data_IF_087601099175
#
_entry.id   IF_087601099175
#
_cell.length_a   1.000
_cell.length_b   1.000
_cell.length_c   1.000
_cell.angle_alpha   90.00
_cell.angle_beta   90.00
_cell.angle_gamma   90.00
#
_symmetry.space_group_name_H-M   'P 1'
#
loop_
_entity.id
_entity.type
_entity.pdbx_description
1 polymer ?
#
# COMPACT_ATOMS: atom_id res chain seq x y z
N UNK A 1 5.65 13.48 -1.02
CA UNK A 1 4.70 14.40 -0.13
C UNK A 1 4.78 15.55 -0.60
N UNK A 2 5.93 16.67 0.02
CA UNK A 2 5.93 17.87 -0.46
C UNK A 2 6.25 18.25 -2.33
N UNK A 3 6.46 17.56 -3.12
CA UNK A 3 6.37 17.45 -4.08
C UNK A 3 4.70 17.95 -5.01
N UNK A 4 4.20 17.72 -4.27
CA UNK A 4 2.72 17.61 -4.83
C UNK A 4 1.91 19.07 -4.23
N UNK A 5 2.04 19.12 -2.97
CA UNK A 5 1.67 20.59 -2.32
C UNK A 5 1.95 21.38 -2.90
N UNK A 6 3.05 21.61 -4.01
CA UNK A 6 4.01 22.27 -4.85
C UNK A 6 3.69 22.50 -6.10
N UNK A 7 2.34 22.06 -6.88
CA UNK A 7 2.00 22.08 -8.11
C UNK A 7 1.83 23.83 -8.70
N UNK A 8 2.79 25.14 -7.90
CA UNK A 8 2.77 26.04 -8.31
C UNK A 8 4.41 26.64 -8.03
N UNK A 9 5.04 27.06 -8.87
CA UNK A 9 6.83 27.66 -8.96
C UNK A 9 6.28 28.98 -7.70
N UNK A 10 4.82 29.01 -8.05
CA UNK A 10 4.84 30.72 -7.01
C UNK A 10 4.78 30.50 -5.25
N UNK A 11 5.11 29.30 -4.99
CA UNK A 11 5.20 28.56 -3.74
C UNK A 11 6.07 28.00 -3.06
N UNK A 12 7.08 27.81 -4.31
CA UNK A 12 8.40 27.20 -3.92
C UNK A 12 9.58 27.59 -4.80
N UNK A 13 10.40 28.15 -4.02
CA UNK A 13 12.11 28.49 -4.72
C UNK A 13 12.48 27.30 -5.00
N UNK A 14 12.28 26.11 -4.81
CA UNK A 14 12.81 24.88 -4.92
C UNK A 14 12.32 24.54 -6.23
N UNK A 15 11.34 24.82 -7.00
CA UNK A 15 11.03 24.46 -8.58
C UNK A 15 11.88 25.60 -9.64
N UNK A 16 11.60 26.64 -9.00
CA UNK A 16 12.34 27.39 -9.68
C UNK A 16 14.21 27.30 -9.81
N UNK A 17 15.00 27.04 -8.92
CA UNK A 17 16.10 26.31 -8.56
C UNK A 17 16.09 25.09 -9.54
N UNK A 18 15.18 23.73 -9.37
CA UNK A 18 15.34 22.62 -10.16
C UNK A 18 15.72 23.18 -11.60
N UNK A 19 14.36 23.81 -12.08
CA UNK A 19 14.21 24.19 -13.57
C UNK A 19 15.58 25.42 -13.95
N UNK A 20 16.03 25.90 -13.20
CA UNK A 20 17.06 27.32 -13.35
C UNK A 20 18.56 25.95 -13.67
N UNK A 21 18.68 25.10 -13.00
CA UNK A 21 19.61 24.14 -12.79
C UNK A 21 19.81 23.53 -14.15
N UNK A 22 18.67 22.64 -14.60
CA UNK A 22 18.50 22.17 -16.40
C UNK A 22 18.33 23.26 -17.50
N UNK A 23 18.11 24.28 -17.29
CA UNK A 23 18.26 25.78 -17.71
C UNK A 23 19.74 25.62 -18.07
N UNK A 24 20.53 25.78 -16.97
CA UNK A 24 21.93 26.43 -17.38
C UNK A 24 22.76 25.08 -18.28
N UNK A 25 22.50 24.35 -17.64
CA UNK A 25 22.93 23.16 -18.38
C UNK A 25 22.28 23.07 -19.96
N UNK A 26 21.47 23.06 -19.80
CA UNK A 26 20.66 22.85 -21.84
C UNK A 26 21.93 23.99 -22.23
N UNK A 27 21.64 25.64 -21.90
CA UNK A 27 22.04 26.70 -22.79
C UNK A 27 23.46 26.36 -22.69
N UNK A 28 24.37 25.92 -21.59
CA UNK A 28 25.97 25.92 -21.69
C UNK A 28 25.87 24.55 -23.08
N UNK A 29 25.44 23.92 -22.80
CA UNK A 29 25.95 22.13 -24.19
C UNK A 29 24.95 22.81 -25.36
N UNK A 30 24.38 24.04 -25.99
CA UNK A 30 24.09 24.55 -26.69
C UNK A 30 25.38 25.13 -27.12
N UNK A 31 25.47 26.19 -26.41
CA UNK A 31 26.68 27.31 -26.54
C UNK A 31 28.07 25.92 -27.03
N UNK A 32 28.59 25.15 -26.14
CA UNK A 32 29.30 23.77 -27.27
C UNK A 32 29.06 23.68 -28.28
N UNK A 33 27.79 23.88 -28.64
CA UNK A 33 27.52 23.22 -30.61
C UNK A 33 26.78 21.74 -30.16
N UNK A 34 26.26 21.41 -29.52
CA UNK A 34 25.31 20.50 -28.70
C UNK A 34 24.01 20.83 -29.27
N UNK A 35 23.38 19.74 -30.01
CA UNK A 35 21.87 19.77 -30.31
C UNK A 35 21.58 19.15 -29.63
N UNK A 36 21.31 19.71 -28.11
CA UNK A 36 20.54 19.44 -27.02
C UNK A 36 19.07 20.07 -26.64
N UNK A 37 18.22 18.98 -26.91
CA UNK A 37 16.66 19.35 -26.58
C UNK A 37 16.15 18.79 -25.30
N UNK A 38 15.74 20.39 -24.54
CA UNK A 38 14.75 20.07 -23.19
C UNK A 38 13.61 19.96 -23.34
N UNK A 39 12.62 19.06 -23.96
CA UNK A 39 11.14 18.72 -24.27
C UNK A 39 10.51 18.71 -22.51
N UNK A 40 9.27 19.93 -22.88
CA UNK A 40 8.68 20.56 -21.50
C UNK A 40 7.11 19.15 -21.34
N UNK A 41 6.85 19.08 -20.13
CA UNK A 41 5.56 18.28 -20.26
C UNK A 41 5.12 18.63 -18.85
N UNK A 42 3.73 18.28 -18.69
CA UNK A 42 3.04 18.32 -17.63
C UNK A 42 2.51 16.82 -16.98
N UNK A 43 2.73 16.39 -16.09
CA UNK A 43 2.02 15.07 -15.00
C UNK A 43 0.57 15.37 -15.18
N UNK A 44 -0.54 14.25 -15.14
CA UNK A 44 -1.98 14.69 -14.64
C UNK A 44 -1.75 14.22 -13.24
N UNK A 45 -0.79 13.48 -12.31
CA UNK A 45 -0.75 13.57 -11.03
C UNK A 45 -2.24 12.72 -10.74
N UNK A 46 -2.64 11.83 -11.03
CA UNK A 46 -3.73 11.21 -10.32
C UNK A 46 -4.47 11.45 -9.25
N UNK A 47 -4.01 10.76 -8.53
CA UNK A 47 -4.90 10.90 -7.15
C UNK A 47 -4.57 12.27 -6.45
N UNK A 48 -3.33 12.57 -6.52
CA UNK A 48 -3.38 14.25 -5.36
C UNK A 48 -4.27 14.99 -6.70
N UNK A 49 -4.34 15.17 -7.87
CA UNK A 49 -5.23 15.98 -8.66
C UNK A 49 -6.76 15.53 -8.30
N UNK A 50 -7.34 14.34 -8.32
CA UNK A 50 -8.43 14.05 -7.78
C UNK A 50 -8.93 14.17 -6.45
N UNK A 51 -8.02 14.45 -5.29
CA UNK A 51 -8.05 14.66 -3.55
C UNK A 51 -8.18 16.36 -4.17
N UNK A 52 -7.93 17.28 -4.48
CA UNK A 52 -8.05 18.57 -4.87
C UNK A 52 -9.18 19.22 -5.39
N UNK A 53 -9.73 17.79 -6.74
CA UNK A 53 -10.85 17.88 -6.80
C UNK A 53 -12.22 17.85 -6.04
N UNK A 54 -12.19 16.44 -5.65
CA UNK A 54 -13.05 16.49 -4.23
C UNK A 54 -12.86 17.84 -3.31
N UNK A 55 -12.22 18.23 -2.43
CA UNK A 55 -11.89 18.97 -1.63
C UNK A 55 -12.73 20.24 -2.22
N UNK A 56 -12.71 20.56 -3.59
CA UNK A 56 -13.21 21.36 -4.19
C UNK A 56 -14.84 21.29 -4.26
N UNK A 57 -14.72 20.00 -4.48
CA UNK A 57 -16.46 19.52 -4.98
C UNK A 57 -17.17 19.88 -3.48
N UNK A 58 -16.28 19.16 -2.22
CA UNK A 58 -16.94 19.55 -1.32
C UNK A 58 -17.36 20.99 -0.40
N UNK A 59 -16.63 22.03 -0.90
CA UNK A 59 -16.45 23.19 -0.35
C UNK A 59 -17.65 23.48 -1.40
N UNK A 60 -18.11 23.51 -2.28
CA UNK A 60 -19.54 23.67 -3.54
C UNK A 60 -20.89 22.51 -2.97
N UNK A 61 -20.41 21.92 -1.98
CA UNK A 61 -21.53 21.17 -0.89
C UNK A 61 -21.82 19.71 -2.41
N UNK A 62 -21.66 19.44 -3.20
CA UNK A 62 -21.14 17.99 -4.23
C UNK A 62 -20.53 17.06 -3.36
N UNK A 63 -21.56 16.17 -3.65
CA UNK A 63 -20.62 14.53 -3.10
C UNK A 63 -20.34 14.13 -4.83
N UNK A 64 -18.41 13.81 -4.38
CA UNK A 64 -17.79 13.31 -6.02
C UNK A 64 -19.25 11.63 -6.46
N UNK A 65 -19.50 11.36 -5.33
CA UNK A 65 -21.02 10.00 -5.90
C UNK A 65 -22.12 10.30 -6.71
N UNK A 66 -22.46 11.51 -6.15
CA UNK A 66 -23.77 12.25 -6.73
C UNK A 66 -23.29 12.89 -8.25
N UNK A 67 -22.10 13.38 -8.77
CA UNK A 67 -21.86 13.86 -9.32
C UNK A 67 -21.53 12.60 -10.85
N UNK A 68 -21.00 11.64 -10.16
CA UNK A 68 -21.06 10.45 -11.27
C UNK A 68 -19.40 10.81 -12.50
N UNK A 69 -19.25 9.63 -13.16
CA UNK A 69 -17.88 9.49 -13.41
C UNK A 69 -18.14 10.74 -14.96
N UNK A 70 -18.72 11.19 -15.31
CA UNK A 70 -18.44 11.86 -16.43
C UNK A 70 -18.21 12.96 -16.35
N UNK A 71 -19.53 13.55 -15.56
CA UNK A 71 -19.41 15.44 -15.09
C UNK A 71 -17.59 15.12 -14.10
N UNK A 72 -17.76 14.35 -13.36
CA UNK A 72 -16.67 14.11 -12.52
C UNK A 72 -15.10 14.52 -13.64
N UNK A 73 -15.19 13.87 -14.39
CA UNK A 73 -14.03 13.98 -15.17
C UNK A 73 -13.92 15.45 -16.34
N UNK A 74 -15.06 16.20 -16.53
CA UNK A 74 -15.02 17.37 -16.67
C UNK A 74 -14.61 18.34 -15.78
N UNK A 75 -14.68 18.08 -14.83
CA UNK A 75 -14.27 18.89 -13.99
C UNK A 75 -12.88 18.89 -13.82
N UNK A 76 -12.48 17.57 -13.79
CA UNK A 76 -10.82 16.62 -13.98
C UNK A 76 -10.41 17.46 -15.15
N UNK A 77 -10.69 17.99 -15.82
CA UNK A 77 -10.04 18.31 -17.77
C UNK A 77 -10.11 20.21 -17.56
N UNK A 78 -10.99 20.49 -16.41
CA UNK A 78 -11.07 21.99 -16.11
C UNK A 78 -10.27 22.22 -15.34
N UNK A 79 -9.71 21.35 -14.21
CA UNK A 79 -8.77 21.86 -13.63
C UNK A 79 -7.49 21.66 -14.39
N UNK A 80 -6.93 20.77 -15.11
CA UNK A 80 -6.11 20.64 -15.79
C UNK A 80 -6.02 21.65 -16.63
N UNK A 81 -7.03 22.14 -17.23
CA UNK A 81 -6.57 23.37 -17.98
C UNK A 81 -6.12 24.74 -17.29
N UNK A 82 -6.67 24.89 -16.25
CA UNK A 82 -6.71 25.77 -15.33
C UNK A 82 -4.76 25.67 -14.75
N UNK A 83 -4.49 24.99 -13.94
CA UNK A 83 -3.60 24.69 -13.36
C UNK A 83 -2.13 24.21 -14.22
N UNK A 84 -2.52 23.40 -15.17
CA UNK A 84 -1.34 22.88 -15.90
C UNK A 84 -1.40 23.87 -17.35
N UNK A 85 -1.76 24.51 -17.81
CA UNK A 85 -1.73 25.90 -18.38
C UNK A 85 -1.01 27.14 -17.31
N UNK A 86 -1.03 27.36 -16.26
CA UNK A 86 -0.59 27.73 -15.10
C UNK A 86 1.19 28.20 -14.97
N UNK A 87 1.38 26.70 -14.50
CA UNK A 87 2.84 26.05 -14.59
C UNK A 87 3.80 26.36 -15.42
N UNK A 88 3.03 25.92 -17.14
CA UNK A 88 3.72 26.83 -18.43
C UNK A 88 4.30 27.93 -18.31
N UNK A 89 2.69 28.62 -18.55
CA UNK A 89 3.52 29.66 -18.05
C UNK A 89 4.07 30.51 -17.19
N UNK A 90 4.31 29.93 -15.89
CA UNK A 90 5.59 30.20 -15.29
C UNK A 90 6.91 29.86 -15.08
N UNK A 91 7.24 28.79 -15.85
CA UNK A 91 8.10 28.16 -16.74
C UNK A 91 8.32 29.28 -17.89
N UNK A 92 7.75 29.19 -18.60
CA UNK A 92 8.03 30.63 -19.67
C UNK A 92 8.35 32.21 -19.22
N UNK A 93 7.88 32.90 -17.94
CA UNK A 93 7.76 33.77 -17.23
C UNK A 93 9.74 33.44 -16.60
N UNK A 94 9.75 33.04 -16.15
CA UNK A 94 11.46 31.90 -16.26
C UNK A 94 12.13 32.36 -16.89
N UNK A 95 12.31 32.24 -18.06
CA UNK A 95 13.10 32.60 -19.26
C UNK A 95 13.30 30.85 -19.73
N UNK A 96 12.49 29.69 -18.96
CA UNK A 96 13.17 28.23 -19.45
C UNK A 96 13.40 27.79 -20.54
N UNK A 97 14.51 27.72 -21.57
CA UNK A 97 14.87 27.70 -22.85
C UNK A 97 14.17 26.49 -23.41
N UNK A 98 13.04 25.84 -22.67
CA UNK A 98 12.36 24.41 -23.46
C UNK A 98 12.17 24.87 -24.73
N UNK A 99 12.17 23.47 -25.22
CA UNK A 99 10.75 23.44 -26.84
C UNK A 99 9.54 23.02 -26.30
N UNK A 100 9.00 24.19 -26.76
CA UNK A 100 7.35 24.65 -26.11
C UNK A 100 6.76 24.25 -27.18
N UNK A 101 6.88 24.18 -28.64
CA UNK A 101 6.61 23.36 -29.81
C UNK A 101 6.43 22.01 -29.34
N UNK A 102 6.93 21.08 -28.75
CA UNK A 102 7.23 19.58 -28.29
C UNK A 102 6.08 19.53 -26.80
N UNK A 103 5.72 20.76 -26.25
CA UNK A 103 5.08 20.47 -25.21
C UNK A 103 4.13 19.00 -24.83
N UNK A 104 4.36 18.19 -23.87
CA UNK A 104 3.38 16.97 -23.52
C UNK A 104 2.54 17.12 -22.70
N UNK A 105 1.77 16.26 -22.28
CA UNK A 105 0.75 16.05 -21.41
C UNK A 105 0.46 14.41 -21.44
N UNK A 106 0.96 13.84 -19.63
CA UNK A 106 1.38 12.59 -19.79
C UNK A 106 0.00 11.76 -20.49
N UNK A 107 -1.43 12.46 -20.63
CA UNK A 107 -2.59 12.11 -20.73
C UNK A 107 -2.58 12.26 -22.48
N UNK A 108 -2.22 12.96 -23.39
CA UNK A 108 -2.43 12.93 -24.04
C UNK A 108 -2.61 12.17 -25.33
N UNK A 109 -3.17 12.09 -26.57
CA UNK A 109 -3.32 10.79 -27.38
C UNK A 109 -1.71 10.49 -27.50
N UNK A 110 -0.65 10.87 -27.87
CA UNK A 110 0.34 10.59 -28.21
C UNK A 110 1.21 9.38 -27.38
N UNK A 111 0.87 9.74 -26.14
CA UNK A 111 1.12 9.32 -25.09
C UNK A 111 0.44 8.28 -24.90
N UNK A 112 -0.81 8.67 -24.97
CA UNK A 112 -1.93 7.25 -24.51
C UNK A 112 -1.47 6.47 -25.40
N UNK A 113 -1.32 6.46 -26.99
CA UNK A 113 -1.09 5.77 -27.76
C UNK A 113 0.14 4.66 -27.48
N UNK A 114 1.83 5.40 -27.06
CA UNK A 114 2.55 4.60 -27.04
C UNK A 114 2.52 3.95 -25.18
N UNK A 115 1.67 4.19 -24.54
CA UNK A 115 1.60 3.54 -23.39
C UNK A 115 0.82 2.10 -24.07
N UNK A 116 -0.50 1.97 -24.64
CA UNK A 116 -1.36 1.23 -24.50
C UNK A 116 -0.15 0.07 -25.36
N UNK A 117 0.41 0.62 -26.61
CA UNK A 117 1.22 -0.30 -27.21
C UNK A 117 2.59 -0.92 -26.26
N UNK A 118 3.40 -0.28 -25.38
CA UNK A 118 4.25 -0.85 -24.47
C UNK A 118 3.42 -1.87 -23.81
N UNK A 119 2.25 -1.89 -23.00
CA UNK A 119 1.09 -2.57 -22.16
C UNK A 119 0.76 -3.79 -22.83
N UNK A 120 0.73 -3.74 -24.24
CA UNK A 120 0.55 -4.88 -25.41
C UNK A 120 1.50 -5.92 -25.47
N UNK A 121 2.64 -5.21 -25.60
CA UNK A 121 3.52 -5.75 -26.15
C UNK A 121 4.52 -6.56 -25.02
N UNK A 122 4.65 -5.58 -23.50
CA UNK A 122 4.79 -6.36 -22.42
C UNK A 122 3.71 -7.98 -21.61
N UNK A 123 2.40 -7.50 -22.11
CA UNK A 123 1.79 -8.74 -22.03
C UNK A 123 1.89 -10.12 -23.09
N UNK A 124 1.87 -9.51 -23.88
CA UNK A 124 2.49 -10.82 -24.99
C UNK A 124 3.27 -11.35 -25.22
N UNK A 125 4.37 -10.66 -24.19
CA UNK A 125 6.02 -11.32 -23.91
C UNK A 125 6.04 -11.88 -22.74
N UNK A 126 4.63 -11.82 -21.78
CA UNK A 126 4.17 -12.32 -20.92
C UNK A 126 5.31 -11.86 -19.56
N UNK A 127 5.22 -10.87 -19.66
CA UNK A 127 5.89 -9.62 -18.46
C UNK A 127 4.60 -8.95 -17.58
N UNK A 128 3.52 -8.77 -18.22
CA UNK A 128 2.44 -8.43 -17.37
C UNK A 128 1.59 -9.94 -17.49
N UNK A 129 1.25 -9.63 -15.98
CA UNK A 129 0.21 -10.39 -15.44
C UNK A 129 -0.79 -9.78 -14.62
N UNK A 130 -2.70 -10.66 -14.45
CA UNK A 130 -2.83 -9.95 -13.44
C UNK A 130 -2.69 -11.38 -12.37
N UNK A 131 -2.81 -10.47 -11.16
CA UNK A 131 -3.04 -11.61 -9.61
C UNK A 131 -3.24 -11.24 -8.90
N UNK A 132 -3.64 -11.64 -7.56
CA UNK A 132 -4.00 -11.55 -6.43
C UNK A 132 -3.14 -11.95 -5.74
N UNK A 133 -2.89 -10.55 -4.94
CA UNK A 133 -1.53 -10.21 -3.59
C UNK A 133 -1.72 -9.23 -2.64
N UNK A 134 -1.72 -8.98 -1.64
CA UNK A 134 -2.18 -8.37 -0.58
C UNK A 134 -1.29 -6.93 -1.20
N UNK A 135 -1.80 -5.85 -0.92
CA UNK A 135 -1.82 -4.35 -1.27
C UNK A 135 -1.72 -3.90 -0.25
N UNK A 136 -0.76 -2.46 -0.36
CA UNK A 136 -1.51 -1.22 0.74
C UNK A 136 -2.66 -0.51 0.12
N UNK A 137 -3.65 -0.22 0.95
CA UNK A 137 -5.23 -0.25 0.48
C UNK A 137 -5.62 1.17 1.02
N UNK A 138 -6.19 1.92 1.13
CA UNK A 138 -6.76 3.18 1.07
C UNK A 138 -8.19 3.52 1.10
N UNK A 139 -8.83 2.46 2.20
CA UNK A 139 -10.36 2.59 2.28
C UNK A 139 -10.77 4.21 2.20
N UNK A 140 -10.53 5.32 2.10
CA UNK A 140 -11.14 6.49 1.66
C UNK A 140 -10.88 7.17 0.21
N UNK A 141 -9.99 6.81 -0.12
CA UNK A 141 -9.04 7.21 -1.86
C UNK A 141 -9.81 6.01 -2.44
N UNK A 142 -10.14 4.99 -2.16
CA UNK A 142 -10.75 3.39 -2.72
C UNK A 142 -9.86 3.41 -4.12
N UNK A 143 -8.33 2.57 -3.44
CA UNK A 143 -7.40 2.37 -3.92
C UNK A 143 -6.16 2.28 -3.82
N UNK A 144 -5.22 1.27 -4.32
CA UNK A 144 -4.40 0.82 -3.85
C UNK A 144 -3.41 2.31 -3.69
N UNK A 145 -2.29 1.71 -3.14
CA UNK A 145 -0.61 3.34 -2.70
C UNK A 145 0.08 2.26 -2.82
N UNK A 146 1.38 2.47 -3.25
CA UNK A 146 2.70 2.40 -2.97
C UNK A 146 3.07 2.13 -2.27
N UNK A 147 3.99 1.47 -2.00
CA UNK A 147 5.02 1.55 -0.47
C UNK A 147 5.99 3.02 -0.32
N UNK A 148 6.00 3.90 -1.57
CA UNK A 148 6.60 5.49 -1.44
C UNK A 148 5.27 5.92 -1.22
N UNK A 149 4.29 6.13 -0.57
CA UNK A 149 3.44 7.08 -0.55
C UNK A 149 2.66 6.59 1.07
N UNK A 150 3.11 5.42 1.48
CA UNK A 150 2.58 5.05 2.70
C UNK A 150 3.93 5.63 3.86
N UNK A 151 3.13 6.83 4.74
CA UNK A 151 3.86 7.11 5.81
C UNK A 151 3.75 7.14 6.88
N UNK A 152 4.37 6.18 8.12
CA UNK A 152 4.49 5.79 9.36
C UNK A 152 4.77 6.47 10.18
N UNK A 153 3.85 6.62 11.40
CA UNK A 153 3.49 7.14 12.23
C UNK A 153 3.23 6.73 13.57
N UNK A 154 3.80 7.02 14.67
CA UNK A 154 3.63 6.28 15.89
C UNK A 154 2.54 6.49 16.45
N UNK A 155 1.75 5.68 16.90
CA UNK A 155 0.09 5.91 17.11
C UNK A 155 0.24 4.94 18.48
N UNK A 156 -0.44 5.60 19.33
CA UNK A 156 -1.24 5.04 20.81
C UNK A 156 -2.19 4.06 20.71
N UNK A 157 -2.03 2.42 20.81
CA UNK A 157 -3.09 1.39 21.02
C UNK A 157 -2.96 0.19 21.75
N UNK A 158 -3.32 -0.59 21.91
CA UNK A 158 -3.24 -1.47 22.54
C UNK A 158 -2.85 -2.63 22.38
N UNK A 159 -2.08 -3.67 22.77
CA UNK A 159 -2.18 -4.99 22.57
C UNK A 159 -2.93 -5.96 23.19
N UNK A 160 -3.75 -6.05 22.72
CA UNK A 160 -4.84 -7.32 22.97
C UNK A 160 -4.29 -8.47 23.38
N UNK A 161 -3.93 -9.32 24.49
CA UNK A 161 -4.10 -10.84 24.91
C UNK A 161 -5.48 -11.52 24.51
N UNK A 162 -5.34 -12.75 23.52
CA UNK A 162 -6.32 -13.28 23.26
C UNK A 162 -5.62 -14.86 23.75
N UNK A 163 -6.73 -15.81 24.18
CA UNK A 163 -6.70 -17.16 23.80
C UNK A 163 -7.66 -18.18 23.38
N UNK A 164 -7.10 -19.17 22.47
CA UNK A 164 -8.14 -19.87 21.96
C UNK A 164 -7.83 -20.96 21.95
N UNK A 165 -8.91 -22.06 22.41
CA UNK A 165 -9.17 -22.95 22.80
C UNK A 165 -8.41 -24.09 21.78
N UNK A 166 -7.83 -25.03 22.44
CA UNK A 166 -6.87 -26.05 22.02
C UNK A 166 -8.06 -27.38 21.73
N UNK A 167 -8.08 -28.02 20.22
CA UNK A 167 -8.64 -28.79 20.31
C UNK A 167 -8.40 -30.24 20.51
N UNK A 168 -9.10 -31.79 20.78
CA UNK A 168 -8.77 -32.85 20.85
C UNK A 168 -8.64 -33.50 19.22
N UNK A 169 -8.30 -34.62 18.89
CA UNK A 169 -8.14 -35.37 17.69
C UNK A 169 -10.05 -35.38 17.36
N UNK A 170 -11.20 -35.85 18.17
CA UNK A 170 -12.50 -35.79 17.71
C UNK A 170 -13.20 -34.42 17.81
N UNK A 171 -12.28 -33.39 18.13
CA UNK A 171 -13.07 -31.80 17.76
C UNK A 171 -13.31 -31.16 19.29
N UNK A 172 -13.22 -31.69 20.10
CA UNK A 172 -13.86 -31.38 21.47
C UNK A 172 -12.57 -30.73 21.86
N UNK A 173 -13.20 -29.66 22.62
CA UNK A 173 -11.94 -28.88 23.48
C UNK A 173 -11.50 -29.37 24.60
N UNK A 174 -10.16 -29.40 24.57
CA UNK A 174 -8.84 -30.43 25.12
C UNK A 174 -9.11 -29.34 26.76
N UNK A 175 -9.93 -28.56 27.40
CA UNK A 175 -9.37 -27.71 28.12
C UNK A 175 -8.22 -26.86 28.46
N UNK A 176 -7.19 -26.80 27.46
CA UNK A 176 -6.48 -26.22 27.43
C UNK A 176 -6.14 -25.12 26.38
N UNK A 177 -5.40 -23.98 26.17
CA UNK A 177 -5.56 -22.54 25.10
C UNK A 177 -4.11 -22.19 25.33
N UNK A 178 -4.20 -21.83 23.62
CA UNK A 178 -3.28 -20.93 22.69
C UNK A 178 -3.50 -19.30 23.19
N UNK A 179 -2.19 -18.99 24.26
CA UNK A 179 -2.49 -17.35 23.85
C UNK A 179 -1.63 -16.49 23.65
N UNK A 180 -1.91 -15.46 22.30
CA UNK A 180 -1.10 -14.65 21.68
C UNK A 180 -1.06 -13.02 22.04
N UNK A 181 -0.77 -12.60 21.28
CA UNK A 181 -1.22 -11.13 21.56
C UNK A 181 -1.40 -10.24 20.05
N UNK A 182 -2.37 -9.60 19.74
CA UNK A 182 -2.66 -8.89 18.68
C UNK A 182 -2.95 -7.08 18.68
N UNK A 183 -2.23 -6.51 17.87
CA UNK A 183 -3.00 -4.81 17.59
C UNK A 183 -4.21 -4.60 16.76
N UNK A 184 -4.66 -6.04 16.08
CA UNK A 184 -5.78 -5.67 15.45
C UNK A 184 -7.10 -7.01 15.56
N UNK A 185 -7.33 -6.67 16.66
CA UNK A 185 -8.49 -8.07 17.22
C UNK A 185 -9.46 -8.21 16.17
N UNK A 186 -10.04 -6.78 15.26
CA UNK A 186 -11.01 -7.13 14.14
C UNK A 186 -10.40 -8.26 12.89
N UNK A 187 -8.88 -8.36 12.60
CA UNK A 187 -8.80 -9.41 11.81
C UNK A 187 -9.28 -10.50 11.99
N UNK A 188 -9.13 -10.92 12.89
CA UNK A 188 -9.22 -12.61 14.06
C UNK A 188 -10.37 -12.86 13.34
N UNK A 189 -11.26 -12.70 12.66
CA UNK A 189 -12.63 -13.33 11.80
C UNK A 189 -11.91 -14.06 10.92
N UNK A 190 -10.50 -13.50 10.01
CA UNK A 190 -10.17 -14.03 8.80
C UNK A 190 -8.89 -15.10 9.06
N UNK A 191 -8.85 -15.80 10.61
CA UNK A 191 -7.81 -16.19 11.21
C UNK A 191 -7.98 -17.66 10.06
N UNK A 192 -6.99 -18.31 9.67
CA UNK A 192 -6.98 -19.45 8.69
C UNK A 192 -5.64 -20.24 9.90
N UNK A 193 -4.84 -19.85 10.33
CA UNK A 193 -4.02 -20.80 11.29
C UNK A 193 -3.57 -19.96 12.66
N UNK A 194 -2.67 -20.50 13.41
CA UNK A 194 -1.99 -20.15 14.23
C UNK A 194 -0.96 -20.33 14.54
N UNK A 195 0.37 -19.64 14.39
CA UNK A 195 1.55 -20.57 14.02
C UNK A 195 2.54 -20.46 15.37
N UNK A 196 3.32 -21.11 15.59
CA UNK A 196 4.19 -21.43 16.49
C UNK A 196 5.97 -22.11 15.94
N UNK A 197 7.13 -21.49 16.47
CA UNK A 197 7.87 -21.90 15.71
C UNK A 197 8.38 -23.24 16.17
N UNK A 198 9.24 -24.02 15.06
CA UNK A 198 9.63 -25.06 15.19
C UNK A 198 10.26 -25.77 16.49
N UNK A 199 11.13 -24.89 16.84
CA UNK A 199 12.24 -24.89 17.38
C UNK A 199 11.38 -24.80 19.20
N UNK A 200 10.16 -24.09 19.36
CA UNK A 200 9.73 -23.71 20.36
C UNK A 200 9.38 -25.00 21.64
N UNK A 201 9.98 -25.33 22.14
CA UNK A 201 10.14 -26.78 23.19
C UNK A 201 8.49 -26.18 24.30
N UNK A 202 8.28 -24.84 24.52
CA UNK A 202 6.97 -24.90 24.70
C UNK A 202 5.81 -25.58 24.26
N UNK A 203 5.66 -25.53 23.03
CA UNK A 203 4.62 -25.81 21.96
C UNK A 203 5.11 -27.21 21.72
N UNK A 204 5.99 -27.55 21.72
CA UNK A 204 6.23 -29.10 21.12
C UNK A 204 5.16 -30.12 20.89
N UNK A 205 4.34 -30.50 21.74
CA UNK A 205 2.87 -31.27 22.21
C UNK A 205 1.96 -30.29 21.78
N UNK A 206 2.04 -29.04 20.75
CA UNK A 206 0.88 -28.67 19.91
C UNK A 206 1.17 -28.79 18.84
N UNK A 207 2.46 -29.40 18.25
CA UNK A 207 1.74 -29.48 16.59
C UNK A 207 1.33 -30.48 16.06
N UNK A 208 0.73 -30.14 14.70
CA UNK A 208 0.16 -31.01 14.17
C UNK A 208 -1.52 -30.95 15.13
N UNK A 209 -1.88 -29.87 15.89
CA UNK A 209 -3.01 -30.21 16.58
C UNK A 209 -4.07 -28.63 15.85
N UNK A 210 -4.99 -28.55 16.04
CA UNK A 210 -6.11 -27.56 15.78
C UNK A 210 -6.40 -26.49 16.95
N UNK A 211 -7.00 -25.19 16.94
CA UNK A 211 -7.45 -24.31 17.73
C UNK A 211 -8.93 -23.94 17.45
N UNK A 212 -9.84 -23.71 18.19
CA UNK A 212 -11.02 -23.50 17.76
C UNK A 212 -10.80 -21.97 17.56
N UNK A 213 -11.36 -21.32 16.38
CA UNK A 213 -11.48 -19.64 16.04
C UNK A 213 -12.57 -19.38 16.70
N UNK A 214 -12.88 -18.55 17.94
CA UNK A 214 -13.53 -18.15 19.13
C UNK A 214 -14.74 -17.07 17.90
N UNK A 215 -16.10 -17.00 18.32
CA UNK A 215 -16.72 -16.28 17.74
C UNK A 215 -17.32 -16.57 16.07
N UNK A 216 -16.59 -17.13 14.98
CA UNK A 216 -16.50 -17.73 14.07
C UNK A 216 -16.97 -19.58 14.31
N UNK A 217 -16.63 -20.30 15.11
CA UNK A 217 -16.17 -21.59 15.47
C UNK A 217 -15.61 -22.41 14.19
N UNK A 218 -14.85 -21.82 13.85
CA UNK A 218 -13.98 -22.62 12.92
C UNK A 218 -12.85 -23.31 13.66
N UNK A 219 -12.89 -24.22 13.06
CA UNK A 219 -11.04 -25.34 13.31
C UNK A 219 -10.05 -24.35 12.23
N UNK A 220 -9.19 -24.32 13.21
CA UNK A 220 -8.25 -23.59 12.18
C UNK A 220 -6.78 -24.42 13.22
N UNK A 221 -5.53 -24.28 12.12
CA UNK A 221 -4.18 -25.65 12.73
C UNK A 221 -3.46 -24.62 13.39
N UNK A 222 -2.65 -25.61 13.95
CA UNK A 222 -1.63 -25.04 14.68
C UNK A 222 -0.38 -25.13 13.67
N UNK A 223 0.25 -24.28 12.95
CA UNK A 223 1.45 -24.08 12.00
C UNK A 223 2.62 -24.07 12.51
N UNK A 224 3.56 -25.10 11.98
CA UNK A 224 5.34 -24.62 12.49
C UNK A 224 5.74 -23.68 11.02
N UNK A 225 6.37 -22.24 11.73
CA UNK A 225 6.78 -21.49 10.84
C UNK A 225 8.42 -21.02 11.54
N UNK A 226 9.21 -20.65 10.90
CA UNK A 226 10.29 -19.82 11.53
C UNK A 226 10.36 -18.37 11.31
N UNK A 227 8.82 -18.23 11.00
CA UNK A 227 8.56 -16.22 11.31
C UNK A 227 8.65 -16.19 12.15
N UNK A 228 7.93 -16.82 13.61
CA UNK A 228 7.95 -16.45 14.40
C UNK A 228 8.97 -16.65 15.33
N UNK A 229 9.01 -15.44 16.12
CA UNK A 229 10.20 -15.13 16.99
C UNK A 229 9.22 -15.61 18.66
N UNK A 230 10.79 -16.43 18.83
CA UNK A 230 9.99 -17.34 20.06
C UNK A 230 10.52 -16.16 21.47
N UNK A 231 11.10 -15.21 21.05
CA UNK A 231 11.22 -14.45 22.77
C UNK A 231 10.10 -13.04 22.72
N UNK A 232 9.24 -12.62 20.73
CA UNK A 232 8.65 -11.95 21.09
C UNK A 232 7.40 -12.57 21.87
N UNK A 233 6.44 -11.91 22.64
CA UNK A 233 5.38 -11.85 23.55
C UNK A 233 5.13 -13.26 24.20
N UNK A 234 4.27 -13.84 23.55
CA UNK A 234 3.83 -15.41 23.57
C UNK A 234 4.97 -16.51 23.03
N UNK A 235 5.92 -16.22 21.66
CA UNK A 235 6.08 -16.95 20.59
C UNK A 235 4.88 -17.34 19.44
N UNK A 236 3.63 -16.96 19.60
CA UNK A 236 2.21 -17.56 19.02
C UNK A 236 1.91 -16.55 17.97
N UNK A 237 2.15 -16.74 17.11
CA UNK A 237 1.46 -15.73 15.96
C UNK A 237 -0.19 -16.22 15.54
N UNK A 238 -0.82 -14.99 15.76
CA UNK A 238 -2.06 -15.62 14.78
C UNK A 238 -1.79 -15.15 13.15
N UNK A 239 -2.53 -15.73 11.94
CA UNK A 239 -2.20 -15.79 10.97
C UNK A 239 -3.34 -15.44 10.41
N UNK A 240 -3.50 -14.46 9.36
CA UNK A 240 -4.51 -13.70 9.08
C UNK A 240 -3.93 -13.65 7.55
N UNK A 241 -3.54 -14.30 6.14
CA UNK A 241 -3.18 -14.23 5.59
C UNK A 241 -3.94 -13.11 4.38
N UNK A 242 -5.30 -12.71 4.40
CA UNK A 242 -5.78 -11.89 3.93
C UNK A 242 -5.09 -10.37 4.14
N UNK A 243 -5.11 -10.31 5.75
CA UNK A 243 -4.62 -8.44 6.11
C UNK A 243 -3.62 -8.02 7.07
N UNK A 244 -2.38 -9.19 6.36
CA UNK A 244 -1.17 -8.84 6.72
C UNK A 244 -0.09 -9.52 5.69
N UNK A 245 1.13 -8.69 5.01
CA UNK A 245 1.99 -9.10 4.01
C UNK A 245 2.83 -10.28 4.66
N UNK A 246 2.57 -10.53 6.27
CA UNK A 246 3.76 -11.38 6.30
C UNK A 246 2.55 -12.73 6.27
N UNK A 247 1.73 -12.81 7.03
CA UNK A 247 0.68 -13.53 7.42
C UNK A 247 0.35 -14.56 5.75
N UNK A 248 0.26 -13.35 5.15
CA UNK A 248 0.14 -13.95 3.28
C UNK A 248 1.37 -14.77 2.62
N UNK A 249 2.49 -14.73 3.42
CA UNK A 249 3.53 -15.37 2.88
C UNK A 249 3.73 -16.56 4.11
N UNK A 250 3.31 -16.93 5.04
CA UNK A 250 3.09 -17.73 5.80
C UNK A 250 2.17 -18.75 4.99
N UNK A 251 0.91 -17.94 5.18
CA UNK A 251 -0.58 -18.90 4.23
C UNK A 251 0.27 -19.53 2.56
N UNK A 252 1.00 -19.20 2.44
CA UNK A 252 1.11 -19.46 0.56
C UNK A 252 2.21 -20.76 1.20
N UNK A 253 3.03 -20.50 2.14
CA UNK A 253 3.88 -21.78 2.32
C UNK A 253 3.14 -22.90 3.01
N UNK A 254 2.28 -22.60 3.76
CA UNK A 254 1.49 -23.90 4.62
C UNK A 254 -0.19 -24.04 3.99
N UNK A 255 0.04 -23.36 2.70
CA UNK A 255 -1.22 -23.44 1.45
C UNK A 255 -2.72 -23.22 2.83
N UNK A 256 -2.60 -22.74 3.07
CA UNK A 256 -3.63 -21.34 4.06
C UNK A 256 -4.79 -20.86 3.18
N UNK A 257 -6.35 -20.93 3.51
CA UNK A 257 -6.85 -20.37 2.39
C UNK A 257 -6.99 -18.52 3.23
N UNK A 258 -6.96 -17.60 2.16
CA UNK A 258 -7.28 -16.44 2.38
C UNK A 258 -8.68 -16.16 2.66
N UNK A 259 -8.87 -15.82 3.75
CA UNK A 259 -10.14 -15.28 4.19
C UNK A 259 -10.49 -13.54 4.44
N UNK A 260 -10.80 -12.97 3.15
CA UNK A 260 -11.01 -11.46 3.14
C UNK A 260 -12.05 -11.43 4.34
N UNK A 261 -12.23 -10.42 4.79
CA UNK A 261 -12.89 -9.87 6.14
C UNK A 261 -13.66 -8.64 5.63
N UNK A 262 -13.12 -7.46 5.07
CA UNK A 262 -13.12 -6.56 4.94
C UNK A 262 -13.50 -5.85 3.33
N UNK A 263 -14.59 -5.32 3.55
CA UNK A 263 -14.88 -4.46 2.39
C UNK A 263 -13.94 -3.43 1.16
N UNK A 264 -14.32 -2.70 0.33
CA UNK A 264 -13.40 -1.71 0.00
C UNK A 264 -12.76 -0.54 0.77
N UNK A 265 -14.20 -0.10 1.77
CA UNK A 265 -14.19 0.90 2.34
C UNK A 265 -13.82 0.70 3.65
N UNK A 266 -13.58 -0.65 4.12
CA UNK A 266 -12.51 -1.02 5.16
C UNK A 266 -14.12 -1.27 6.62
N UNK A 267 -15.26 -1.58 5.77
CA UNK A 267 -15.93 -1.49 7.06
C UNK A 267 -16.21 -3.64 6.67
N UNK A 268 -16.60 -3.94 8.05
CA UNK A 268 -16.51 -5.67 7.66
C UNK A 268 -17.84 -6.34 6.90
N UNK A 269 -16.81 -7.19 5.83
CA UNK A 269 -18.04 -7.67 5.61
C UNK A 269 -18.78 -8.94 5.39
N UNK A 270 -19.58 -9.84 4.71
CA UNK A 270 -20.26 -10.93 4.90
C UNK A 270 -19.32 -12.14 5.78
N UNK A 271 -18.15 -11.72 5.36
CA UNK A 271 -17.35 -13.15 6.10
C UNK A 271 -16.44 -13.01 7.41
N UNK A 272 -16.91 -11.64 7.92
CA UNK A 272 -17.36 -11.26 9.60
C UNK A 272 -18.39 -11.34 10.27
N UNK A 273 -19.43 -12.32 9.76
CA UNK A 273 -20.34 -12.56 10.53
C UNK A 273 -21.16 -11.89 11.09
N UNK A 274 -21.47 -11.59 12.08
CA UNK A 274 -23.16 -10.27 12.90
C UNK A 274 -21.86 -9.24 12.91
N UNK A 275 -20.55 -9.08 12.32
CA UNK A 275 -20.25 -7.51 12.61
C UNK A 275 -20.47 -6.92 11.09
N UNK A 276 -20.97 -7.68 9.87
CA UNK A 276 -20.92 -7.55 8.65
C UNK A 276 -21.82 -5.78 8.72
N UNK A 277 -21.46 -4.71 7.94
CA UNK A 277 -21.51 -3.43 8.17
C UNK A 277 -20.93 -2.85 8.77
N UNK A 278 -20.58 -2.92 10.13
CA UNK A 278 -19.81 -2.55 10.50
C UNK A 278 -18.26 -2.01 10.42
N UNK A 279 -18.18 -0.49 10.68
CA UNK A 279 -16.92 0.29 10.99
C UNK A 279 -15.92 -0.71 11.53
N UNK A 280 -14.82 -0.77 10.81
CA UNK A 280 -13.30 -1.74 11.36
C UNK A 280 -13.14 -1.32 12.92
N UNK A 281 -13.42 0.08 13.21
CA UNK A 281 -12.96 0.15 14.85
C UNK A 281 -13.81 0.10 15.43
N UNK A 282 -15.12 0.33 15.29
CA UNK A 282 -16.23 -0.19 16.06
C UNK A 282 -16.73 -2.16 16.00
N UNK A 283 -15.91 -2.61 14.93
CA UNK A 283 -15.80 -4.23 14.92
C UNK A 283 -15.02 -4.39 16.02
N UNK A 284 -14.10 -3.89 16.14
CA UNK A 284 -12.60 -4.28 17.32
C UNK A 284 -12.97 -3.72 18.69
N UNK A 285 -14.21 -3.05 18.63
CA UNK A 285 -14.17 -2.69 20.11
C UNK A 285 -15.36 -4.18 20.64
N UNK A 286 -16.43 -4.45 19.60
CA UNK A 286 -17.86 -4.81 19.70
C UNK A 286 -16.79 -6.47 20.01
N UNK A 287 -15.84 -6.74 19.26
CA UNK A 287 -15.15 -8.47 19.09
C UNK A 287 -14.63 -8.58 20.65
N UNK A 288 -13.65 -7.35 21.13
CA UNK A 288 -12.78 -7.27 21.99
C UNK A 288 -14.31 -7.54 23.67
N UNK A 289 -15.17 -6.81 23.77
CA UNK A 289 -15.67 -7.43 24.11
C UNK A 289 -17.23 -8.36 24.24
N UNK A 290 -17.33 -9.06 23.47
CA UNK A 290 -17.49 -10.39 23.37
C UNK A 290 -16.02 -11.24 23.91
N UNK A 291 -14.65 -10.90 23.06
CA UNK A 291 -14.10 -12.11 24.20
C UNK A 291 -13.83 -11.71 25.27
N UNK A 292 -13.89 -11.00 25.84
CA UNK A 292 -14.52 -10.57 27.37
C UNK A 292 -15.45 -11.37 28.36
N UNK A 293 -16.54 -11.06 27.68
CA UNK A 293 -17.85 -12.09 27.89
C UNK A 293 -17.88 -13.51 28.13
N UNK A 294 -17.16 -13.73 27.16
CA UNK A 294 -16.68 -15.09 26.87
C UNK A 294 -15.49 -15.45 27.90
N UNK A 295 -14.80 -14.90 28.29
CA UNK A 295 -13.47 -14.99 29.11
C UNK A 295 -11.98 -15.63 28.46
N UNK A 296 -12.24 -15.09 27.20
CA UNK A 296 -11.24 -15.36 26.23
C UNK A 296 -10.22 -14.10 25.99
N UNK A 297 -10.47 -13.16 26.63
CA UNK A 297 -9.52 -11.83 26.43
C UNK A 297 -9.06 -11.97 27.63
N UNK A 298 -7.52 -12.40 27.95
CA UNK A 298 -6.68 -12.25 28.42
C UNK A 298 -6.38 -10.86 29.72
N UNK A 299 -5.58 -9.77 28.96
CA UNK A 299 -5.29 -8.89 29.00
C UNK A 299 -5.47 -7.66 28.21
N UNK A 300 -5.26 -6.75 28.52
CA UNK A 300 -5.07 -5.28 27.43
C UNK A 300 -3.65 -4.54 27.79
N UNK A 301 -3.06 -4.41 27.14
CA UNK A 301 -1.49 -3.85 27.86
C UNK A 301 -1.32 -2.27 26.26
N UNK A 302 -1.01 -1.22 27.34
CA UNK A 302 -1.08 -0.46 26.51
C UNK A 302 0.03 -0.46 25.51
N UNK A 303 0.11 0.16 24.26
CA UNK A 303 1.15 -0.20 23.15
C UNK A 303 1.24 0.94 22.05
N UNK A 304 2.37 1.25 21.83
CA UNK A 304 2.59 1.76 21.00
C UNK A 304 3.34 1.39 19.42
N UNK A 305 2.90 1.50 18.72
CA UNK A 305 3.54 0.88 17.25
C UNK A 305 3.24 1.85 16.10
N UNK A 306 3.95 1.40 15.32
CA UNK A 306 4.11 2.37 13.59
C UNK A 306 2.88 1.88 12.97
N UNK A 307 1.93 2.77 12.83
CA UNK A 307 0.90 2.37 11.61
C UNK A 307 1.57 3.29 10.56
N UNK A 308 1.23 2.71 9.24
CA UNK A 308 1.47 3.04 8.28
C UNK A 308 0.02 3.88 7.78
N UNK A 309 0.43 5.15 7.35
CA UNK A 309 -0.88 6.53 6.61
C UNK A 309 -0.85 6.44 5.49
N UNK A 310 -1.71 7.15 4.58
CA UNK A 310 -1.34 7.40 3.17
C UNK A 310 -0.86 8.69 3.72
N UNK A 311 -0.39 9.03 2.50
CA UNK A 311 0.59 10.40 2.78
C UNK A 311 -0.59 11.71 2.49
N UNK A 312 -1.51 11.59 1.56
CA UNK A 312 -2.49 12.23 1.09
C UNK A 312 -3.44 12.72 1.91
N UNK A 313 -4.00 11.44 2.62
CA UNK A 313 -5.10 11.88 3.28
C UNK A 313 -5.22 11.31 4.63
N UNK A 314 -3.95 11.04 4.80
CA UNK A 314 -3.92 10.50 6.29
C UNK A 314 -4.40 9.60 7.06
N UNK A 315 -5.28 8.71 6.62
CA UNK A 315 -5.76 7.55 6.70
C UNK A 315 -5.08 6.69 6.81
N UNK A 316 -4.98 5.33 7.74
CA UNK A 316 -4.88 4.19 8.16
C UNK A 316 -5.13 3.35 7.26
N UNK A 317 -4.06 2.71 6.31
CA UNK A 317 -3.85 1.88 5.37
C UNK A 317 -4.47 0.53 5.89
N UNK A 318 -5.32 0.24 4.68
CA UNK A 318 -5.39 -1.42 5.23
C UNK A 318 -4.75 -2.36 4.50
N UNK A 319 -3.97 -3.70 4.93
CA UNK A 319 -3.18 -4.64 4.00
C UNK A 319 -4.54 -5.54 3.44
N UNK A 320 -5.26 -5.41 2.18
CA UNK A 320 -5.55 -6.35 1.56
C UNK A 320 -5.23 -7.34 0.70
N UNK A 321 -6.17 -8.48 -0.02
CA UNK A 321 -5.81 -9.17 -0.97
C UNK A 321 -6.46 -8.30 -2.30
N UNK A 322 -5.86 -8.14 -3.13
CA UNK A 322 -6.42 -7.47 -4.19
C UNK A 322 -5.85 -8.00 -5.37
N UNK A 323 -6.63 -7.94 -6.84
CA UNK A 323 -6.79 -8.58 -8.24
C UNK A 323 -5.84 -7.25 -8.53
N UNK A 324 -4.38 -7.27 -9.01
CA UNK A 324 -3.91 -6.28 -9.74
C UNK A 324 -3.18 -6.73 -10.54
N UNK A 325 -2.75 -5.77 -11.83
CA UNK A 325 -1.46 -5.94 -12.50
C UNK A 325 -0.12 -6.09 -11.89
N UNK A 326 0.41 -6.90 -12.55
CA UNK A 326 1.81 -6.97 -12.30
C UNK A 326 2.85 -7.22 -13.16
N UNK A 327 3.88 -6.45 -13.21
CA UNK A 327 4.88 -6.87 -14.01
C UNK A 327 6.50 -8.08 -13.59
N UNK A 328 6.91 -8.86 -14.04
CA UNK A 328 7.92 -9.50 -13.92
C UNK A 328 8.92 -8.76 -14.25
N UNK A 329 9.57 -8.52 -13.14
CA UNK A 329 10.75 -7.71 -13.30
C UNK A 329 12.49 -8.32 -13.24
N UNK A 330 11.62 -10.00 -12.93
CA UNK A 330 13.69 -10.40 -12.61
C UNK A 330 14.54 -10.45 -14.03
N UNK A 331 13.50 -10.61 -14.95
CA UNK A 331 14.50 -10.22 -16.60
C UNK A 331 14.73 -9.42 -16.89
N UNK A 332 13.43 -8.09 -16.62
CA UNK A 332 13.84 -7.11 -16.84
C UNK A 332 14.48 -6.35 -16.33
N UNK A 333 14.88 -6.33 -15.62
CA UNK A 333 16.00 -5.48 -14.33
C UNK A 333 17.38 -5.92 -14.29
N UNK A 334 17.69 -7.01 -15.09
CA UNK A 334 19.05 -7.82 -15.15
C UNK A 334 20.00 -6.88 -16.18
N UNK A 335 19.49 -6.66 -17.34
CA UNK A 335 20.44 -5.59 -18.04
C UNK A 335 20.81 -4.61 -17.51
N UNK A 336 19.86 -3.55 -17.32
CA UNK A 336 20.27 -2.52 -15.99
C UNK A 336 20.95 -2.19 -15.00
N UNK A 337 21.12 -3.52 -14.14
CA UNK A 337 22.04 -4.00 -13.55
C UNK A 337 23.13 -4.14 -13.63
N UNK A 338 22.88 -5.16 -14.62
CA UNK A 338 24.68 -5.53 -15.69
C UNK A 338 24.99 -4.45 -15.96
N UNK A 339 24.75 -3.47 -16.75
CA UNK A 339 24.84 -2.18 -17.38
C UNK A 339 25.79 -1.01 -16.23
N UNK A 340 25.15 -1.10 -15.07
CA UNK A 340 26.04 -0.36 -13.89
C UNK A 340 26.77 -1.25 -13.06
N UNK A 341 27.01 -2.44 -13.20
CA UNK A 341 28.61 -3.17 -12.69
C UNK A 341 29.12 -3.06 -13.44
N UNK A 342 29.27 -3.30 -14.55
CA UNK A 342 30.11 -3.36 -15.85
C UNK A 342 30.47 -1.77 -16.21
N UNK A 343 29.98 -0.39 -15.70
CA UNK A 343 30.18 1.15 -15.66
C UNK A 343 30.53 1.09 -17.15
N UNK A 344 29.37 0.71 -18.01
CA UNK A 344 28.25 1.47 -19.04
C UNK A 344 27.37 2.49 -18.62
N UNK A 345 26.91 2.24 -17.35
CA UNK A 345 26.21 3.90 -16.58
C UNK A 345 26.86 3.88 -15.36
N UNK A 346 27.49 4.97 -15.35
CA UNK A 346 28.15 5.46 -14.53
C UNK A 346 27.33 6.00 -13.59
N UNK A 347 27.23 6.07 -12.01
CA UNK A 347 27.07 6.67 -11.03
C UNK A 347 28.06 7.87 -10.38
N UNK A 348 27.87 9.25 -10.71
CA UNK A 348 28.32 9.83 -9.90
C UNK A 348 28.45 9.96 -8.30
N UNK A 349 28.20 9.88 -7.82
CA UNK A 349 28.16 9.48 -6.40
C UNK A 349 27.91 8.11 -6.06
N UNK A 350 28.22 7.59 -6.42
CA UNK A 350 28.05 5.54 -6.16
C UNK A 350 27.86 5.58 -4.48
N UNK A 351 28.79 6.35 -3.61
CA UNK A 351 28.80 5.73 -2.56
C UNK A 351 27.44 7.07 -1.86
N UNK A 352 26.73 8.01 -2.17
CA UNK A 352 25.46 8.21 -1.30
C UNK A 352 24.35 7.91 -2.10
N UNK A 353 24.34 7.03 -3.06
CA UNK A 353 23.70 6.34 -3.48
C UNK A 353 23.57 5.04 -2.19
N UNK A 354 22.53 4.72 -1.14
CA UNK A 354 21.07 4.42 -1.92
C UNK A 354 19.88 5.07 -1.88
N UNK A 355 19.31 5.63 -2.60
CA UNK A 355 18.03 6.06 -2.44
C UNK A 355 16.97 5.26 -1.95
N UNK A 356 16.15 5.81 -0.38
CA UNK A 356 15.45 4.87 0.12
C UNK A 356 14.53 3.68 -0.35
N UNK A 357 14.51 3.97 -1.73
CA UNK A 357 13.57 3.17 -2.59
C UNK A 357 14.60 2.15 -2.85
N UNK A 358 15.86 1.96 -2.68
CA UNK A 358 16.98 1.31 -2.88
C UNK A 358 16.70 -0.03 -2.02
N UNK A 359 16.23 0.41 -0.67
CA UNK A 359 16.24 -0.71 0.65
C UNK A 359 15.45 -1.07 0.52
N UNK A 360 15.33 -1.82 -0.54
CA UNK A 360 13.73 -3.08 -0.59
C UNK A 360 14.37 -4.14 -0.51
#
# INVERSE_FOLDING_TARGET
>A
LRRQRQMCIRDSMGHALDNTMQDILIRFKRMQGYNALWQPGTDHASIATEVKIIQKLKEEGIDKHDLGREKFLERAWDWKKEYGGRIISQLKKLGSSCDWDRERFTMDEGCNKAVTEVFCKMHEKGYIYKGSRIVNWCPVCNTSISDAEVEYEDQAGHFWHIKYPILNEDGTQSGEYLTFATTRPETMLGDTAVAIHPDDERYTHLKGRKVLLPIMNREIPIVEDTYVDMEFGTGVVKITPAHDPNDFEVGKRHNLPIINIMNDDATINENGGKFAGMDRYAAREAIVKELDEMGLLVKIEDYSHNVGTHDRCKTTIEPLVKQQWFVKMDELIKPAVEAVKNGEIKLCLLYTSPSPRDRG
#
